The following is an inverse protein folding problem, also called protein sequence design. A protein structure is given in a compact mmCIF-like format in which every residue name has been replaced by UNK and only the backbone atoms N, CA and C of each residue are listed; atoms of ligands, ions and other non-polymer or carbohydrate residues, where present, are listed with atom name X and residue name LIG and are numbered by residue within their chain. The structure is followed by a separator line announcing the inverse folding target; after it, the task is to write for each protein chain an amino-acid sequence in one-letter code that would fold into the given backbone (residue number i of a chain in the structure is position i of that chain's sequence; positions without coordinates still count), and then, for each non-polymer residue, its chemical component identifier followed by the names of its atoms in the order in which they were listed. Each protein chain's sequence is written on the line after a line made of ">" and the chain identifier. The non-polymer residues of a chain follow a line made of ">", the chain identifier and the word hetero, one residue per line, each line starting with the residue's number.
data_IF_011908295694
#
_entry.id   IF_011908295694
#
_cell.length_a   1.000
_cell.length_b   1.000
_cell.length_c   1.000
_cell.angle_alpha   90.00
_cell.angle_beta   90.00
_cell.angle_gamma   90.00
#
_symmetry.space_group_name_H-M   'P 1'
#
loop_
_entity.id
_entity.type
_entity.pdbx_description
1 polymer ?
#
# COMPACT_ATOMS: atom_id res chain seq x y z
N UNK A 1 4.57 -27.22 50.21
CA UNK A 1 3.56 -27.02 49.28
C UNK A 1 4.12 -26.28 48.32
N UNK A 2 3.64 -25.97 47.26
CA UNK A 2 4.97 -26.04 46.05
C UNK A 2 3.85 -24.76 45.35
N UNK A 3 4.82 -23.38 45.21
CA UNK A 3 4.75 -22.44 44.41
C UNK A 3 4.74 -22.74 42.80
N UNK A 4 4.71 -23.67 42.18
CA UNK A 4 5.02 -23.83 40.75
C UNK A 4 3.65 -24.21 40.07
N UNK A 5 2.71 -23.69 39.65
CA UNK A 5 1.86 -24.29 38.88
C UNK A 5 1.41 -22.58 37.96
N UNK A 6 1.60 -22.78 36.97
CA UNK A 6 1.09 -22.18 35.59
C UNK A 6 2.00 -20.88 34.61
N UNK A 7 3.24 -21.24 34.55
CA UNK A 7 3.44 -20.79 33.24
C UNK A 7 2.46 -20.70 32.19
N UNK A 8 1.74 -19.89 31.90
CA UNK A 8 0.31 -19.81 30.98
C UNK A 8 1.49 -19.72 29.73
N UNK A 9 1.72 -20.75 28.85
CA UNK A 9 1.91 -21.21 27.26
C UNK A 9 1.10 -19.77 26.64
N UNK A 10 1.64 -19.56 26.16
CA UNK A 10 1.03 -18.59 25.11
C UNK A 10 0.46 -19.90 24.11
N UNK A 11 -0.65 -19.67 23.88
CA UNK A 11 -1.35 -20.24 22.74
C UNK A 11 -0.98 -19.83 21.61
N UNK A 12 -0.38 -19.61 20.74
CA UNK A 12 -0.30 -19.17 19.35
C UNK A 12 -1.76 -19.86 19.03
N UNK A 13 -2.76 -18.81 19.62
CA UNK A 13 -3.77 -19.30 18.82
C UNK A 13 -3.90 -18.81 16.86
N UNK A 14 -4.53 -19.44 16.21
CA UNK A 14 -5.06 -19.14 14.94
C UNK A 14 -5.59 -18.13 14.96
N UNK A 15 -4.30 -17.28 14.97
CA UNK A 15 -4.91 -16.03 14.93
C UNK A 15 -5.10 -15.80 13.23
N UNK A 16 -6.63 -15.22 13.20
CA UNK A 16 -7.07 -15.38 11.80
C UNK A 16 -6.18 -13.93 10.81
N UNK A 17 -5.74 -14.75 9.14
CA UNK A 17 -4.93 -13.98 8.70
C UNK A 17 -5.57 -12.36 8.29
N UNK A 18 -4.90 -11.58 9.06
CA UNK A 18 -5.19 -10.06 8.90
C UNK A 18 -5.97 -9.10 7.86
N UNK A 19 -6.71 -8.99 7.55
CA UNK A 19 -7.80 -8.34 6.72
C UNK A 19 -6.95 -8.12 5.45
N UNK A 20 -6.63 -8.38 4.44
CA UNK A 20 -6.45 -7.88 3.28
C UNK A 20 -6.73 -6.98 2.82
N UNK A 21 -6.07 -5.44 3.33
CA UNK A 21 -6.25 -4.30 3.23
C UNK A 21 -5.18 -3.68 2.19
N UNK A 22 -5.22 -4.09 1.23
CA UNK A 22 -4.28 -3.69 0.19
C UNK A 22 -4.90 -3.35 -0.87
N UNK A 23 -6.67 -3.36 -1.30
CA UNK A 23 -7.46 -3.02 -1.91
C UNK A 23 -7.79 -1.66 -1.41
N UNK A 24 -7.88 -1.26 -0.32
CA UNK A 24 -8.21 -0.40 0.19
C UNK A 24 -7.30 0.60 0.06
N UNK A 25 -6.36 0.18 0.18
CA UNK A 25 -4.84 1.29 0.49
C UNK A 25 -4.97 1.78 -1.34
N UNK A 26 -4.75 0.65 -2.32
CA UNK A 26 -4.48 1.01 -3.43
C UNK A 26 -5.72 1.91 -4.06
N UNK A 27 -6.94 1.32 -3.87
CA UNK A 27 -7.96 2.42 -4.17
C UNK A 27 -7.51 4.02 -3.60
N UNK A 28 -7.35 4.21 -2.65
CA UNK A 28 -6.58 5.56 -1.69
C UNK A 28 -5.78 6.08 -2.25
N UNK A 29 -4.85 5.19 -2.59
CA UNK A 29 -3.77 6.07 -3.35
C UNK A 29 -3.81 6.32 -4.68
N UNK A 30 -4.69 5.79 -5.78
CA UNK A 30 -5.02 5.60 -6.78
C UNK A 30 -6.06 7.15 -6.99
N UNK A 31 -6.96 7.22 -6.01
CA UNK A 31 -7.89 8.46 -5.76
C UNK A 31 -7.00 10.07 -5.83
N UNK A 32 -5.63 9.72 -4.53
CA UNK A 32 -4.75 10.68 -4.39
C UNK A 32 -4.00 10.87 -5.45
N UNK A 33 -3.82 9.95 -6.46
CA UNK A 33 -2.97 10.16 -7.66
C UNK A 33 -3.71 11.21 -8.62
N UNK A 34 -5.05 10.95 -8.77
CA UNK A 34 -5.88 11.67 -9.80
C UNK A 34 -6.00 12.93 -9.03
N UNK A 35 -6.29 13.14 -7.83
CA UNK A 35 -6.38 14.47 -7.62
C UNK A 35 -4.74 15.42 -7.80
N UNK A 36 -3.79 14.89 -7.30
CA UNK A 36 -2.40 15.29 -7.94
C UNK A 36 -2.19 15.57 -9.20
N UNK A 37 -3.05 14.80 -10.47
CA UNK A 37 -2.80 15.13 -11.60
C UNK A 37 -3.98 16.43 -11.71
N UNK A 38 -4.61 16.18 -11.52
CA UNK A 38 -5.76 17.65 -11.40
C UNK A 38 -4.98 18.43 -11.33
N UNK A 39 -3.78 18.83 -10.21
CA UNK A 39 -3.32 20.05 -9.93
C UNK A 39 -2.33 20.21 -11.13
N UNK A 40 -1.91 19.17 -11.22
CA UNK A 40 -0.75 19.17 -11.96
C UNK A 40 -1.13 19.59 -13.83
N UNK A 41 -2.20 19.56 -13.89
CA UNK A 41 -2.82 19.67 -14.91
C UNK A 41 -3.39 21.27 -14.39
N UNK A 42 -3.53 21.77 -13.97
CA UNK A 42 -4.60 23.02 -13.29
C UNK A 42 -3.24 23.87 -13.67
N UNK A 43 -1.93 23.76 -12.93
CA UNK A 43 -1.23 24.59 -12.82
C UNK A 43 0.03 24.47 -14.16
N UNK A 44 0.30 23.52 -14.68
CA UNK A 44 0.97 23.28 -15.65
C UNK A 44 0.43 22.84 -17.33
N UNK A 45 -0.51 22.71 -17.37
CA UNK A 45 -1.37 22.19 -18.36
C UNK A 45 -1.12 20.46 -18.50
N UNK A 46 -1.77 20.12 -19.83
CA UNK A 46 -1.67 18.83 -20.39
C UNK A 46 -0.19 17.55 -19.99
N UNK A 47 0.90 18.44 -20.53
CA UNK A 47 2.23 17.49 -20.96
C UNK A 47 2.67 17.48 -20.16
N UNK A 48 2.55 17.90 -18.53
CA UNK A 48 3.37 17.08 -17.28
C UNK A 48 2.20 15.84 -16.90
N UNK A 49 1.61 16.11 -16.92
CA UNK A 49 0.44 14.82 -16.89
C UNK A 49 0.78 13.88 -17.47
N UNK A 50 1.11 13.85 -18.37
CA UNK A 50 1.65 12.46 -19.29
C UNK A 50 3.00 11.91 -18.93
N UNK A 51 4.02 12.89 -18.60
CA UNK A 51 5.11 12.80 -17.89
C UNK A 51 5.06 12.21 -16.61
N UNK A 52 3.94 12.50 -15.68
CA UNK A 52 4.36 11.75 -14.63
C UNK A 52 3.38 10.14 -15.00
N UNK A 53 2.52 10.63 -15.63
CA UNK A 53 1.72 9.08 -15.86
C UNK A 53 2.95 8.15 -16.83
N UNK A 54 3.83 8.21 -17.30
CA UNK A 54 4.98 7.76 -17.99
C UNK A 54 5.93 7.32 -16.95
N UNK A 55 6.27 7.94 -16.02
CA UNK A 55 7.08 7.65 -14.82
C UNK A 55 6.37 6.87 -13.83
N UNK A 56 4.98 6.83 -13.89
CA UNK A 56 4.63 6.29 -13.01
C UNK A 56 4.58 4.30 -12.98
N UNK A 57 4.30 4.13 -14.86
CA UNK A 57 4.25 3.12 -15.14
C UNK A 57 5.77 2.35 -15.11
N UNK A 58 6.60 3.00 -15.76
CA UNK A 58 8.22 2.93 -15.61
C UNK A 58 8.72 2.68 -14.37
N UNK A 59 8.15 3.19 -13.29
CA UNK A 59 8.25 2.49 -12.02
C UNK A 59 7.63 1.34 -11.44
N UNK A 60 6.10 1.17 -11.81
CA UNK A 60 5.52 -0.01 -11.80
C UNK A 60 6.10 -1.48 -12.44
N UNK A 61 6.74 -0.62 -13.32
CA UNK A 61 7.26 -2.25 -14.57
C UNK A 61 8.40 -2.56 -13.76
N UNK A 62 8.98 -1.28 -13.08
CA UNK A 62 10.26 -2.01 -12.07
C UNK A 62 10.17 -2.37 -11.18
N UNK A 63 9.17 -2.34 -10.13
CA UNK A 63 8.79 -3.15 -9.51
C UNK A 63 8.61 -4.49 -9.98
N UNK A 64 7.56 -4.61 -10.53
CA UNK A 64 6.97 -5.48 -11.64
C UNK A 64 8.64 -6.48 -11.53
N UNK A 65 9.82 -6.06 -12.33
CA UNK A 65 10.72 -6.78 -12.67
C UNK A 65 11.80 -6.99 -11.52
N UNK A 66 11.58 -6.38 -10.19
CA UNK A 66 12.43 -6.83 -8.99
C UNK A 66 11.96 -7.66 -7.97
N UNK A 67 10.46 -8.26 -8.48
CA UNK A 67 10.28 -8.89 -6.86
C UNK A 67 10.02 -10.39 -8.00
#
# INVERSE_FOLDING_TARGET
>A
MPFLRYTQRMRRGNLPAAPNYTNAALVMGLVNLLWIFMVLWAAFGLPIVLIVGFLLDKMITRLDQNG
#
